data_IF_920604013676
#
_entry.id   IF_920604013676
#
_cell.length_a   1.000
_cell.length_b   1.000
_cell.length_c   1.000
_cell.angle_alpha   90.00
_cell.angle_beta   90.00
_cell.angle_gamma   90.00
#
_symmetry.space_group_name_H-M   'P 1'
#
loop_
_entity.id
_entity.type
_entity.pdbx_description
1 polymer ?
#
# COMPACT_ATOMS: atom_id res chain seq x y z
N UNK A 1 -2.30 7.60 -33.10
CA UNK A 1 -1.77 6.70 -31.91
C UNK A 1 -0.58 7.63 -30.96
N UNK A 2 -1.65 8.58 -29.73
CA UNK A 2 -0.50 8.82 -28.67
C UNK A 2 -0.69 7.77 -27.88
N UNK A 3 1.42 8.02 -27.46
CA UNK A 3 1.31 7.18 -26.04
C UNK A 3 1.16 8.16 -25.03
N UNK A 4 -0.01 7.61 -24.60
CA UNK A 4 -0.55 7.97 -22.79
C UNK A 4 0.58 6.78 -22.56
N UNK A 5 1.51 7.44 -22.12
CA UNK A 5 2.11 7.29 -20.74
C UNK A 5 1.33 6.78 -19.61
N UNK A 6 0.87 5.76 -19.23
CA UNK A 6 -0.38 5.31 -17.99
C UNK A 6 0.20 6.13 -16.90
N UNK A 7 -0.74 7.20 -16.39
CA UNK A 7 -0.60 7.71 -15.60
C UNK A 7 -0.79 6.89 -14.33
N UNK A 8 0.47 6.59 -13.72
CA UNK A 8 0.29 5.97 -12.70
C UNK A 8 -0.69 6.77 -11.30
N UNK A 9 -1.84 6.48 -10.95
CA UNK A 9 -2.34 7.00 -10.28
C UNK A 9 -1.79 6.90 -9.00
N UNK A 10 -1.47 8.17 -8.38
CA UNK A 10 -0.58 8.62 -6.98
C UNK A 10 -1.58 7.70 -6.49
N UNK A 11 -1.44 6.03 -5.93
CA UNK A 11 -2.13 5.38 -4.74
C UNK A 11 -3.52 4.66 -5.77
N UNK A 12 -3.25 4.24 -7.07
CA UNK A 12 -4.35 3.60 -7.88
C UNK A 12 -4.19 1.95 -7.58
N UNK A 13 -4.70 1.36 -6.16
CA UNK A 13 -5.06 0.20 -5.25
C UNK A 13 -5.62 -0.65 -6.44
N UNK A 14 -5.76 -0.61 -7.71
CA UNK A 14 -5.89 -1.71 -8.67
C UNK A 14 -4.25 -1.64 -9.40
N UNK A 15 -3.83 -2.80 -9.96
CA UNK A 15 -3.40 -2.87 -11.18
C UNK A 15 -4.16 -2.12 -12.11
N UNK A 16 -3.21 -1.68 -12.97
CA UNK A 16 -3.70 -1.11 -14.16
C UNK A 16 -4.89 -1.93 -15.05
N UNK A 17 -5.75 -1.74 -14.90
CA UNK A 17 -7.10 -2.29 -15.46
C UNK A 17 -7.21 -1.73 -16.98
N UNK A 18 -5.94 -1.45 -17.96
CA UNK A 18 -6.26 -0.47 -18.70
C UNK A 18 -7.24 0.14 -19.42
N UNK A 19 -7.95 -0.71 -19.54
CA UNK A 19 -9.50 -1.10 -19.92
C UNK A 19 -10.30 -0.38 -19.22
N UNK A 20 -10.72 -0.69 -17.79
CA UNK A 20 -11.75 0.06 -16.95
C UNK A 20 -10.93 1.38 -16.91
N UNK A 21 -9.43 1.75 -16.76
CA UNK A 21 -8.90 2.99 -16.87
C UNK A 21 -9.38 3.74 -17.61
N UNK A 22 -9.39 3.16 -18.88
CA UNK A 22 -9.76 4.31 -20.21
C UNK A 22 -11.65 4.28 -19.88
N UNK A 23 -11.83 3.93 -20.13
CA UNK A 23 -13.27 3.62 -19.57
C UNK A 23 -14.11 4.85 -18.88
N UNK A 24 -13.20 4.39 -17.72
CA UNK A 24 -13.64 5.48 -16.49
C UNK A 24 -13.11 7.00 -16.87
N UNK A 25 -11.97 6.93 -17.74
CA UNK A 25 -11.33 8.61 -18.19
C UNK A 25 -12.50 9.02 -19.11
N UNK A 26 -12.69 8.37 -19.50
CA UNK A 26 -14.36 9.09 -20.51
C UNK A 26 -15.28 9.33 -19.64
N UNK A 27 -15.89 8.56 -18.60
CA UNK A 27 -17.10 9.46 -17.83
C UNK A 27 -16.69 10.32 -17.10
N UNK A 28 -15.50 11.13 -17.07
CA UNK A 28 -14.98 12.50 -16.26
C UNK A 28 -15.50 13.39 -17.28
N UNK A 29 -15.53 13.41 -18.79
CA UNK A 29 -16.56 14.15 -19.08
C UNK A 29 -17.69 14.40 -19.50
N UNK A 30 -18.52 13.14 -19.18
CA UNK A 30 -20.11 13.51 -19.16
C UNK A 30 -20.89 14.21 -18.29
N UNK A 31 -21.66 14.75 -18.54
CA UNK A 31 -22.93 15.50 -17.78
C UNK A 31 -23.46 15.31 -16.81
N UNK A 32 -23.69 15.71 -16.05
CA UNK A 32 -24.62 15.01 -14.60
C UNK A 32 -25.73 14.30 -15.29
N UNK A 33 -26.24 14.93 -16.07
CA UNK A 33 -27.52 13.93 -16.73
C UNK A 33 -27.03 12.83 -17.47
N UNK A 34 -26.42 13.08 -18.36
CA UNK A 34 -25.70 11.48 -19.19
C UNK A 34 -24.83 10.52 -17.95
N UNK A 35 -24.32 10.40 -17.19
CA UNK A 35 -23.68 10.26 -16.14
C UNK A 35 -24.50 9.17 -15.51
N UNK A 36 -25.53 10.17 -15.00
CA UNK A 36 -27.08 9.35 -13.84
C UNK A 36 -27.61 8.75 -14.72
N UNK A 37 -27.86 8.69 -16.09
CA UNK A 37 -28.44 7.89 -17.22
C UNK A 37 -27.68 6.39 -17.44
N UNK A 38 -26.39 6.60 -17.39
CA UNK A 38 -25.66 5.37 -17.61
C UNK A 38 -25.38 4.76 -16.13
N UNK A 39 -24.95 5.46 -15.11
CA UNK A 39 -25.04 4.40 -13.86
C UNK A 39 -26.55 3.95 -13.34
N UNK A 40 -27.58 4.25 -13.42
CA UNK A 40 -29.05 4.20 -13.49
C UNK A 40 -29.30 2.50 -14.72
N UNK A 41 -28.94 3.15 -15.91
CA UNK A 41 -29.63 1.23 -16.72
C UNK A 41 -28.06 0.52 -16.54
N UNK A 42 -26.81 0.87 -15.90
CA UNK A 42 -25.81 -0.64 -15.50
C UNK A 42 -26.57 -0.97 -13.76
N UNK A 43 -27.01 -0.02 -12.92
CA UNK A 43 -27.71 -0.29 -11.66
C UNK A 43 -28.47 -0.95 -12.03
N UNK A 44 -29.68 -0.73 -12.55
CA UNK A 44 -30.86 -1.98 -13.30
C UNK A 44 -30.53 -2.97 -13.35
N UNK A 45 -29.54 -2.77 -15.06
CA UNK A 45 -28.90 -4.67 -15.19
C UNK A 45 -28.04 -5.26 -14.33
N UNK A 46 -27.69 -5.05 -13.37
CA UNK A 46 -26.89 -5.34 -12.48
C UNK A 46 -28.12 -6.29 -11.72
N UNK A 47 -28.37 -5.63 -11.48
CA UNK A 47 -29.86 -5.98 -10.00
C UNK A 47 -30.43 -6.67 -10.76
N UNK A 48 -31.38 -7.17 -11.71
CA UNK A 48 -32.04 -7.74 -12.87
C UNK A 48 -31.16 -9.21 -12.87
N UNK A 49 -29.83 -8.92 -13.59
CA UNK A 49 -28.60 -10.29 -13.26
C UNK A 49 -28.64 -11.25 -12.29
N UNK A 50 -28.43 -10.30 -10.93
CA UNK A 50 -28.19 -10.99 -9.66
C UNK A 50 -29.23 -11.76 -9.39
N UNK A 51 -30.42 -11.12 -9.19
CA UNK A 51 -31.69 -11.43 -9.07
C UNK A 51 -32.39 -12.92 -10.14
N UNK A 52 -31.92 -12.76 -11.35
CA UNK A 52 -32.00 -13.79 -12.07
C UNK A 52 -30.73 -15.08 -11.79
N UNK A 53 -29.72 -14.65 -11.60
CA UNK A 53 -28.62 -15.98 -11.48
C UNK A 53 -29.14 -16.27 -10.38
N UNK A 54 -29.44 -15.89 -8.94
CA UNK A 54 -29.98 -16.53 -7.59
C UNK A 54 -31.17 -17.12 -8.01
N UNK A 55 -31.86 -17.78 -9.41
CA UNK A 55 -32.82 -18.06 -9.26
C UNK A 55 -32.12 -19.44 -9.75
N UNK A 56 -32.76 -20.77 -9.00
CA UNK A 56 -32.17 -21.70 -9.62
C UNK A 56 -32.51 -22.80 -10.63
N UNK A 57 -33.32 -21.90 -11.50
CA UNK A 57 -33.93 -22.90 -12.23
C UNK A 57 -33.63 -21.98 -13.86
N UNK A 58 -32.44 -21.08 -13.40
CA UNK A 58 -32.02 -20.58 -15.15
C UNK A 58 -30.56 -20.85 -14.80
N UNK A 59 -29.81 -21.78 -15.34
CA UNK A 59 -28.35 -21.85 -15.31
C UNK A 59 -27.29 -20.84 -16.18
N UNK A 60 -28.12 -20.80 -17.72
CA UNK A 60 -27.94 -20.10 -18.40
C UNK A 60 -27.64 -18.52 -18.54
N UNK A 61 -27.68 -17.86 -16.63
CA UNK A 61 -27.88 -16.62 -16.95
C UNK A 61 -26.32 -15.79 -16.68
N UNK A 62 -26.17 -14.62 -17.60
CA UNK A 62 -24.94 -13.95 -17.52
C UNK A 62 -24.81 -13.35 -15.60
N UNK A 63 -23.51 -13.60 -15.62
CA UNK A 63 -23.45 -13.55 -13.83
C UNK A 63 -23.37 -12.18 -13.09
N UNK A 64 -23.94 -11.08 -14.29
CA UNK A 64 -23.98 -9.57 -13.83
C UNK A 64 -22.39 -8.90 -13.31
N UNK A 65 -21.69 -9.92 -13.87
CA UNK A 65 -20.21 -9.49 -13.79
C UNK A 65 -19.59 -8.38 -14.71
N UNK A 66 -20.36 -8.14 -16.12
CA UNK A 66 -20.00 -7.57 -17.09
C UNK A 66 -20.69 -5.90 -16.67
N UNK A 67 -21.86 -6.10 -16.36
CA UNK A 67 -22.28 -4.76 -15.28
C UNK A 67 -21.79 -4.18 -14.25
N UNK A 68 -21.04 -5.12 -13.30
CA UNK A 68 -20.06 -4.56 -12.33
C UNK A 68 -19.00 -4.00 -12.69
N UNK A 69 -18.39 -4.77 -13.51
CA UNK A 69 -17.32 -3.80 -14.84
C UNK A 69 -17.59 -2.76 -15.05
N UNK A 70 -18.68 -2.16 -15.94
CA UNK A 70 -19.01 -1.12 -16.05
C UNK A 70 -19.18 0.30 -14.62
N UNK A 71 -19.60 -0.21 -13.94
CA UNK A 71 -20.26 0.33 -12.97
C UNK A 71 -18.53 0.55 -11.94
N UNK A 72 -17.82 -0.79 -11.86
CA UNK A 72 -16.52 -0.45 -11.51
C UNK A 72 -15.29 0.64 -12.07
N UNK A 73 -15.42 0.86 -13.52
CA UNK A 73 -15.21 1.83 -14.41
C UNK A 73 -15.59 3.49 -14.19
N UNK A 74 -16.75 3.41 -14.48
CA UNK A 74 -17.25 4.38 -13.52
C UNK A 74 -16.85 4.83 -12.44
N UNK A 75 -16.97 4.20 -11.00
CA UNK A 75 -16.08 4.70 -9.92
C UNK A 75 -15.29 5.05 -9.95
N UNK A 76 -14.08 4.47 -10.82
CA UNK A 76 -12.86 4.75 -10.85
C UNK A 76 -12.06 6.23 -11.71
N UNK A 77 -13.34 6.39 -12.62
CA UNK A 77 -13.13 7.60 -13.52
C UNK A 77 -13.34 8.79 -12.71
N UNK A 78 -14.54 8.51 -11.77
CA UNK A 78 -15.14 9.96 -10.58
C UNK A 78 -14.18 9.67 -9.56
N UNK A 79 -13.28 8.52 -9.03
CA UNK A 79 -12.35 8.83 -8.43
C UNK A 79 -11.14 9.49 -8.74
N UNK A 80 -10.28 8.99 -9.84
CA UNK A 80 -9.61 9.36 -10.23
C UNK A 80 -9.85 11.41 -10.56
N UNK A 81 -10.98 11.11 -11.17
CA UNK A 81 -11.31 12.80 -11.23
C UNK A 81 -11.11 13.97 -10.09
N UNK A 82 -11.32 13.19 -9.06
CA UNK A 82 -11.82 13.99 -7.61
C UNK A 82 -10.35 14.30 -7.01
N UNK A 83 -9.65 13.15 -7.49
CA UNK A 83 -7.76 13.13 -6.57
C UNK A 83 -6.95 13.77 -7.80
N UNK A 84 -7.30 14.12 -8.70
CA UNK A 84 -5.89 14.66 -9.87
C UNK A 84 -5.92 15.98 -9.91
N UNK A 85 -5.12 16.15 -9.08
CA UNK A 85 -4.61 17.88 -9.26
C UNK A 85 -4.10 18.27 -10.43
N UNK A 86 -4.00 17.74 -11.89
CA UNK A 86 -4.17 18.29 -13.01
C UNK A 86 -4.97 18.57 -13.45
N UNK A 87 -6.15 17.78 -12.98
CA UNK A 87 -7.47 18.34 -13.47
C UNK A 87 -7.77 20.19 -13.21
N UNK A 88 -8.40 20.76 -14.14
CA UNK A 88 -8.73 22.21 -14.25
C UNK A 88 -9.86 21.97 -13.41
N UNK A 89 -9.52 23.01 -11.92
CA UNK A 89 -10.03 23.38 -11.54
C UNK A 89 -11.73 23.07 -11.07
N UNK A 90 -12.19 23.50 -12.40
CA UNK A 90 -13.80 23.74 -13.17
C UNK A 90 -14.37 21.99 -13.10
N UNK A 91 -13.46 21.36 -14.02
CA UNK A 91 -13.79 19.80 -13.98
C UNK A 91 -13.73 19.18 -12.95
N UNK A 92 -12.99 19.15 -11.79
CA UNK A 92 -12.65 18.54 -10.58
C UNK A 92 -14.07 19.01 -9.88
N UNK A 93 -14.72 20.42 -9.62
CA UNK A 93 -15.67 20.53 -8.73
C UNK A 93 -17.40 19.79 -9.72
N UNK A 94 -17.31 19.50 -10.77
CA UNK A 94 -17.96 19.39 -11.53
C UNK A 94 -18.09 17.46 -11.39
N UNK A 95 -17.20 16.73 -11.54
CA UNK A 95 -17.15 15.80 -10.92
C UNK A 95 -17.15 15.10 -9.80
N UNK A 96 -16.97 15.96 -8.61
CA UNK A 96 -17.23 15.77 -7.22
C UNK A 96 -18.53 15.66 -6.94
N UNK A 97 -18.88 17.44 -8.23
CA UNK A 97 -20.82 17.25 -7.75
C UNK A 97 -21.63 16.01 -8.32
N UNK A 98 -20.71 15.28 -9.55
CA UNK A 98 -21.64 14.16 -9.77
C UNK A 98 -20.96 12.84 -8.90
N UNK A 99 -20.29 13.00 -8.68
CA UNK A 99 -19.93 11.80 -7.86
C UNK A 99 -21.14 11.56 -6.56
N UNK A 100 -21.48 13.31 -5.81
CA UNK A 100 -22.30 13.74 -5.01
C UNK A 100 -23.48 12.86 -5.26
N UNK A 101 -24.17 13.08 -6.64
CA UNK A 101 -25.39 13.40 -6.93
C UNK A 101 -25.33 11.57 -7.50
N UNK A 102 -24.63 11.13 -7.89
CA UNK A 102 -25.17 9.80 -7.91
C UNK A 102 -24.68 8.93 -6.40
N UNK A 103 -24.69 8.83 -5.79
CA UNK A 103 -24.06 8.22 -4.21
C UNK A 103 -25.41 7.32 -4.16
N UNK A 104 -26.79 7.32 -4.01
CA UNK A 104 -27.69 6.65 -3.73
C UNK A 104 -27.83 5.38 -4.93
N UNK A 105 -27.38 5.44 -6.07
CA UNK A 105 -27.25 4.73 -7.56
C UNK A 105 -26.24 3.35 -6.74
N UNK A 106 -25.16 4.00 -6.11
CA UNK A 106 -23.94 2.91 -6.18
C UNK A 106 -23.98 2.66 -4.39
N UNK A 107 -25.19 3.06 -3.47
CA UNK A 107 -25.69 2.66 -2.22
C UNK A 107 -26.50 1.47 -2.43
N UNK A 108 -27.10 1.48 -3.48
CA UNK A 108 -28.13 0.80 -3.41
C UNK A 108 -27.96 -0.74 -4.63
N UNK A 109 -26.58 -0.62 -5.22
CA UNK A 109 -25.53 -1.99 -5.58
C UNK A 109 -25.05 -2.71 -4.11
N UNK A 110 -24.24 -1.91 -3.45
CA UNK A 110 -23.65 -2.70 -2.34
C UNK A 110 -24.90 -3.40 -1.44
N UNK A 111 -26.03 -2.80 -1.43
CA UNK A 111 -26.80 -3.69 -0.71
C UNK A 111 -27.28 -5.08 -1.31
N UNK A 112 -27.28 -4.99 -2.58
CA UNK A 112 -27.51 -6.54 -3.14
C UNK A 112 -26.13 -7.62 -2.90
N UNK A 113 -26.78 -8.91 -2.53
CA UNK A 113 -26.30 -10.06 -2.10
C UNK A 113 -26.14 -10.57 -3.15
N UNK A 114 -24.76 -10.72 -3.93
CA UNK A 114 -24.13 -11.49 -4.97
C UNK A 114 -22.90 -12.39 -4.18
N UNK A 115 -22.72 -13.14 -4.89
CA UNK A 115 -20.88 -14.11 -3.96
C UNK A 115 -19.97 -14.16 -4.72
N UNK A 116 -19.86 -13.15 -5.82
CA UNK A 116 -18.49 -12.96 -6.47
C UNK A 116 -17.20 -12.21 -6.13
N UNK A 117 -16.23 -12.69 -6.02
CA UNK A 117 -15.41 -11.53 -6.32
C UNK A 117 -15.15 -10.14 -7.10
N UNK A 118 -15.54 -9.82 -8.03
CA UNK A 118 -16.18 -8.62 -9.15
C UNK A 118 -17.21 -7.83 -7.76
N UNK A 119 -17.98 -8.68 -6.87
CA UNK A 119 -19.20 -7.50 -6.32
C UNK A 119 -18.23 -6.86 -5.06
N UNK A 120 -17.06 -7.88 -4.32
CA UNK A 120 -16.43 -6.87 -3.30
C UNK A 120 -15.09 -6.10 -4.42
N UNK A 121 -14.60 -6.59 -5.57
CA UNK A 121 -13.94 -5.27 -6.32
C UNK A 121 -15.40 -4.06 -6.37
N UNK A 122 -16.34 -3.95 -6.44
CA UNK A 122 -17.05 -3.17 -6.42
C UNK A 122 -17.01 -2.31 -5.70
N UNK A 123 -17.61 -3.20 -4.23
CA UNK A 123 -18.03 -2.99 -3.16
C UNK A 123 -16.73 -1.86 -2.95
N UNK A 124 -15.56 -2.28 -2.33
CA UNK A 124 -14.14 -1.92 -2.28
C UNK A 124 -14.26 0.15 -3.35
N UNK A 125 -14.60 -0.35 -4.52
CA UNK A 125 -14.00 0.85 -5.24
C UNK A 125 -15.13 2.03 -4.64
N UNK A 126 -16.47 1.92 -4.54
CA UNK A 126 -17.42 2.21 -3.71
C UNK A 126 -16.78 3.09 -2.45
N UNK A 127 -16.63 2.01 -1.87
CA UNK A 127 -15.99 2.77 -0.27
C UNK A 127 -14.86 3.47 -0.94
N UNK A 128 -13.99 3.32 -1.75
CA UNK A 128 -12.99 4.22 -1.75
C UNK A 128 -13.47 5.91 -2.32
N UNK A 129 -14.00 5.83 -3.09
CA UNK A 129 -14.85 7.12 -3.33
C UNK A 129 -16.05 7.84 -2.49
N UNK A 130 -16.64 6.76 -1.27
CA UNK A 130 -17.09 7.83 -0.38
C UNK A 130 -17.04 7.52 0.98
N UNK A 131 -17.30 8.12 1.54
CA UNK A 131 -17.64 8.34 2.92
C UNK A 131 -18.50 7.07 3.84
N UNK A 132 -17.81 6.17 4.36
CA UNK A 132 -18.97 5.16 5.07
C UNK A 132 -19.75 5.66 5.71
N UNK A 133 -20.04 6.87 6.35
CA UNK A 133 -21.40 7.34 6.57
C UNK A 133 -22.23 8.16 5.37
N UNK A 134 -21.64 8.41 4.61
CA UNK A 134 -22.66 8.93 3.37
C UNK A 134 -22.96 7.37 2.43
N UNK A 135 -22.44 6.34 2.80
CA UNK A 135 -22.79 5.46 1.92
C UNK A 135 -24.62 4.41 3.51
N UNK A 136 -23.89 5.01 4.92
CA UNK A 136 -24.56 4.03 5.72
C UNK A 136 -26.02 4.98 5.68
N UNK A 137 -25.99 6.37 6.21
CA UNK A 137 -27.19 7.28 6.12
C UNK A 137 -28.10 6.69 5.52
N UNK A 138 -29.16 6.33 5.94
CA UNK A 138 -30.74 6.33 5.41
C UNK A 138 -31.28 7.93 4.82
N UNK A 139 -31.42 7.49 3.36
CA UNK A 139 -32.12 8.64 2.96
C UNK A 139 -33.59 9.28 3.84
N UNK A 140 -33.48 10.63 4.06
CA UNK A 140 -34.41 11.21 4.74
C UNK A 140 -35.55 11.12 4.34
N UNK A 141 -36.67 10.54 5.04
CA UNK A 141 -38.03 9.83 4.73
C UNK A 141 -38.07 8.71 4.76
N UNK A 142 -37.15 7.98 4.07
CA UNK A 142 -37.06 6.32 4.04
C UNK A 142 -37.51 5.46 5.04
N UNK A 143 -38.27 4.32 4.45
CA UNK A 143 -38.50 3.42 5.41
C UNK A 143 -38.03 2.18 5.84
N UNK A 144 -36.74 2.62 4.83
CA UNK A 144 -35.63 1.36 4.53
C UNK A 144 -34.40 1.37 5.79
N UNK A 145 -34.25 0.35 6.37
CA UNK A 145 -33.33 0.41 7.08
C UNK A 145 -31.72 0.96 6.16
N UNK A 146 -30.45 1.88 7.04
CA UNK A 146 -29.34 2.14 6.25
C UNK A 146 -28.47 1.27 6.14
N UNK A 147 -27.72 0.69 5.09
CA UNK A 147 -26.87 -0.03 4.88
C UNK A 147 -26.27 -1.09 5.82
N UNK A 148 -26.46 -2.21 6.43
CA UNK A 148 -25.85 -2.84 7.66
C UNK A 148 -24.56 -3.52 6.92
N UNK A 149 -23.47 -2.20 7.20
CA UNK A 149 -22.13 -2.98 7.40
C UNK A 149 -21.36 -4.56 7.68
N UNK A 150 -21.87 -4.73 9.33
CA UNK A 150 -21.89 -6.25 9.66
C UNK A 150 -22.14 -7.51 8.71
N UNK A 151 -23.67 -6.57 7.84
CA UNK A 151 -23.75 -7.68 6.39
C UNK A 151 -23.04 -7.58 5.16
N UNK A 152 -22.55 -6.55 4.83
CA UNK A 152 -21.59 -6.59 3.96
C UNK A 152 -19.84 -7.38 4.29
N UNK A 153 -19.98 -7.48 5.69
CA UNK A 153 -18.26 -8.12 6.23
C UNK A 153 -18.44 -9.19 6.73
N UNK A 154 -19.67 -9.91 6.73
CA UNK A 154 -20.35 -11.33 7.34
C UNK A 154 -20.22 -12.30 6.30
N UNK A 155 -20.59 -11.68 4.60
CA UNK A 155 -20.67 -12.47 3.61
C UNK A 155 -19.30 -13.26 3.22
N UNK A 156 -17.83 -12.18 3.74
CA UNK A 156 -16.94 -12.68 3.59
C UNK A 156 -16.47 -14.11 3.87
N UNK A 157 -16.99 -14.65 4.55
CA UNK A 157 -16.91 -16.06 5.19
C UNK A 157 -16.58 -17.03 4.59
N UNK A 158 -17.30 -16.93 3.29
CA UNK A 158 -17.28 -18.15 1.66
C UNK A 158 -17.00 -16.99 0.46
N UNK A 159 -16.57 -15.80 0.59
CA UNK A 159 -15.54 -15.38 -0.56
C UNK A 159 -14.77 -16.29 -1.88
N UNK A 160 -15.19 -16.91 -3.15
CA UNK A 160 -13.91 -17.04 -3.67
C UNK A 160 -12.91 -16.59 -3.74
N UNK A 161 -12.58 -14.75 -3.54
CA UNK A 161 -11.73 -14.32 -3.86
C UNK A 161 -11.90 -13.62 -2.75
N UNK A 162 -10.70 -14.02 -1.89
CA UNK A 162 -10.72 -12.67 -0.30
C UNK A 162 -9.72 -11.79 -0.48
N UNK A 163 -9.42 -11.42 -1.80
CA UNK A 163 -8.18 -10.17 -1.52
C UNK A 163 -9.40 -9.06 -1.48
N UNK A 164 -10.63 -9.07 -2.70
CA UNK A 164 -11.09 -7.53 -2.92
C UNK A 164 -11.94 -7.55 -1.56
N UNK A 165 -12.39 -8.71 -0.77
CA UNK A 165 -13.18 -8.97 0.59
C UNK A 165 -12.08 -7.90 1.79
N UNK A 166 -10.85 -8.24 1.77
CA UNK A 166 -9.86 -7.66 2.88
C UNK A 166 -9.76 -6.07 2.01
N UNK A 167 -9.26 -5.61 1.13
CA UNK A 167 -9.36 -4.49 0.34
C UNK A 167 -10.77 -3.37 1.10
N UNK A 168 -11.80 -4.36 0.81
CA UNK A 168 -12.67 -3.85 0.91
C UNK A 168 -13.39 -3.73 2.66
N UNK A 169 -13.16 -4.83 3.57
CA UNK A 169 -13.02 -4.75 5.16
C UNK A 169 -11.47 -3.75 4.97
N UNK A 170 -10.60 -3.66 5.26
CA UNK A 170 -9.78 -2.53 5.53
C UNK A 170 -10.16 -1.11 5.11
N UNK A 171 -10.81 -1.09 3.92
CA UNK A 171 -11.21 0.50 3.86
C UNK A 171 -12.50 1.57 4.57
N UNK A 172 -13.17 -0.16 5.12
CA UNK A 172 -14.37 0.30 6.20
C UNK A 172 -13.78 0.60 7.46
N UNK A 173 -12.52 -0.51 8.42
CA UNK A 173 -12.21 0.07 9.09
C UNK A 173 -10.98 0.97 9.15
N UNK A 174 -10.40 1.45 7.95
CA UNK A 174 -9.89 2.52 8.08
C UNK A 174 -10.64 3.83 8.49
N UNK A 175 -11.80 3.78 8.14
CA UNK A 175 -12.72 5.13 8.43
C UNK A 175 -13.84 4.69 9.66
N UNK A 176 -13.79 3.26 9.75
CA UNK A 176 -14.24 3.17 11.33
C UNK A 176 -13.61 2.17 12.32
N UNK A 177 -13.33 2.45 12.88
CA UNK A 177 -12.09 0.64 13.63
C UNK A 177 -13.08 0.15 14.48
N UNK A 178 -14.07 0.76 15.23
CA UNK A 178 -15.34 -0.08 16.28
C UNK A 178 -15.92 -0.74 15.64
N UNK A 179 -15.90 -0.83 13.64
CA UNK A 179 -16.04 -2.44 13.45
C UNK A 179 -15.26 -3.51 13.01
N UNK A 180 -14.42 -3.14 13.57
CA UNK A 180 -13.32 -4.55 13.38
C UNK A 180 -13.66 -5.96 14.50
N UNK A 181 -14.05 -7.02 13.49
CA UNK A 181 -14.25 -8.20 14.21
C UNK A 181 -13.16 -9.03 14.40
N UNK A 182 -12.80 -9.62 15.73
CA UNK A 182 -11.78 -10.47 15.88
C UNK A 182 -11.60 -11.44 15.12
N UNK A 183 -12.75 -12.57 14.57
CA UNK A 183 -13.04 -13.30 14.00
C UNK A 183 -12.54 -13.37 12.33
N UNK A 184 -12.64 -11.73 11.99
CA UNK A 184 -12.01 -11.89 10.91
C UNK A 184 -10.79 -11.05 10.49
N UNK A 185 -10.15 -10.82 11.89
CA UNK A 185 -8.43 -9.86 11.42
C UNK A 185 -7.81 -11.08 11.53
N UNK A 186 -8.26 -12.83 12.83
CA UNK A 186 -7.22 -13.86 12.90
C UNK A 186 -7.22 -14.39 11.70
N UNK A 187 -7.97 -14.09 10.42
CA UNK A 187 -8.00 -14.68 9.11
C UNK A 187 -7.46 -14.01 8.39
N UNK A 188 -7.01 -13.09 8.27
CA UNK A 188 -6.39 -12.38 7.52
C UNK A 188 -4.89 -12.53 7.87
N UNK A 189 -4.01 -12.56 8.81
CA UNK A 189 -2.75 -13.49 8.92
C UNK A 189 -2.02 -14.50 7.99
N UNK A 190 -3.03 -15.38 8.44
CA UNK A 190 -2.94 -16.77 7.33
C UNK A 190 -3.46 -16.37 6.19
N UNK A 191 -4.29 -16.03 5.36
CA UNK A 191 -4.38 -15.23 4.45
C UNK A 191 -3.08 -14.56 3.63
N UNK A 192 -2.56 -13.43 4.29
CA UNK A 192 -1.69 -12.79 4.07
C UNK A 192 -0.54 -13.31 3.58
N UNK A 193 0.13 -14.11 3.93
CA UNK A 193 1.13 -15.41 3.68
C UNK A 193 1.27 -16.04 2.65
N UNK A 194 -0.48 -16.46 1.83
CA UNK A 194 -0.60 -17.23 0.53
C UNK A 194 -0.79 -16.09 -0.41
N UNK A 195 -1.22 -14.93 -0.10
CA UNK A 195 -1.68 -13.76 -1.56
C UNK A 195 -0.47 -13.58 -1.93
N UNK A 196 -1.29 -13.28 -2.76
CA UNK A 196 -0.69 -12.61 -4.69
C UNK A 196 0.63 -11.48 -3.93
N UNK A 197 1.43 -11.26 -4.64
CA UNK A 197 2.60 -10.20 -4.34
C UNK A 197 1.65 -8.74 -4.41
N UNK A 198 1.26 -8.40 -5.51
CA UNK A 198 0.23 -7.47 -5.85
C UNK A 198 -1.09 -6.93 -4.45
N UNK A 199 -1.30 -7.79 -3.89
CA UNK A 199 -2.03 -7.86 -3.12
C UNK A 199 -1.17 -7.44 -1.68
N UNK A 200 -0.15 -7.86 -1.37
CA UNK A 200 0.87 -7.73 -0.24
C UNK A 200 1.20 -6.18 -0.25
N UNK A 201 1.48 -5.99 -1.61
CA UNK A 201 2.30 -4.43 -2.23
C UNK A 201 1.29 -3.83 -1.80
N UNK A 202 -0.20 -3.51 -2.12
CA UNK A 202 -1.30 -3.18 -1.91
C UNK A 202 -1.85 -2.63 -0.65
N UNK A 203 -1.86 -3.44 0.29
CA UNK A 203 -1.92 -3.16 1.12
C UNK A 203 -0.86 -2.28 2.24
N UNK A 204 0.52 -3.07 2.15
CA UNK A 204 1.70 -2.13 3.19
C UNK A 204 1.47 -0.86 2.35
N UNK A 205 1.41 -0.46 0.52
CA UNK A 205 1.20 0.55 0.36
C UNK A 205 0.38 1.68 0.67
N UNK A 206 -0.61 1.22 1.23
CA UNK A 206 -1.86 2.00 1.46
C UNK A 206 -2.79 2.16 2.90
N UNK A 207 -2.38 0.81 3.47
CA UNK A 207 -2.98 0.52 4.63
C UNK A 207 -2.11 0.38 6.09
N UNK A 208 -1.18 0.87 5.34
CA UNK A 208 0.80 0.45 6.62
C UNK A 208 -0.28 1.42 8.42
N UNK A 209 -0.69 2.37 8.20
CA UNK A 209 -1.18 3.15 9.64
C UNK A 209 -2.09 1.83 10.20
N UNK A 210 -3.28 1.51 9.33
CA UNK A 210 -3.85 0.83 9.94
C UNK A 210 -3.58 -1.06 10.46
N UNK A 211 -2.46 -0.93 9.56
CA UNK A 211 -2.02 -2.41 9.99
C UNK A 211 -0.91 -2.56 11.18
N UNK A 212 -0.42 -1.21 11.63
CA UNK A 212 0.10 -0.31 12.73
C UNK A 212 -0.31 -0.44 13.85
N UNK A 213 -1.91 -0.27 13.55
CA UNK A 213 -2.77 -0.04 14.83
C UNK A 213 -3.37 -1.30 14.77
N UNK A 214 -3.53 -1.87 14.07
CA UNK A 214 -4.55 -3.55 14.58
C UNK A 214 -4.25 -4.60 14.42
N UNK A 215 -2.70 -5.15 14.26
CA UNK A 215 -1.82 -6.03 14.87
C UNK A 215 -1.23 -6.07 15.29
N UNK A 216 -1.11 -7.07 16.41
CA UNK A 216 -0.16 -7.19 17.23
C UNK A 216 1.37 -7.03 16.68
N UNK A 217 2.22 -7.48 17.54
CA UNK A 217 3.24 -7.26 17.23
C UNK A 217 4.35 -8.25 16.16
N UNK A 218 3.76 -9.81 16.68
CA UNK A 218 3.72 -10.88 16.08
C UNK A 218 3.45 -11.07 14.99
N UNK A 219 1.61 -10.70 14.82
CA UNK A 219 1.08 -10.52 13.43
C UNK A 219 1.87 -9.62 12.70
N UNK A 220 2.26 -8.05 13.07
CA UNK A 220 3.30 -7.38 11.86
C UNK A 220 4.14 -8.14 12.03
N UNK A 221 4.87 -8.76 12.32
CA UNK A 221 6.34 -9.02 12.49
C UNK A 221 6.45 -9.64 11.13
N UNK A 222 5.63 -10.77 11.08
CA UNK A 222 5.36 -12.21 10.33
C UNK A 222 4.62 -11.94 8.99
N UNK A 223 3.73 -10.23 8.94
CA UNK A 223 3.35 -9.77 7.86
C UNK A 223 4.38 -9.13 6.77
N UNK A 224 5.40 -8.66 7.95
CA UNK A 224 6.22 -7.67 6.98
C UNK A 224 7.37 -8.75 6.96
N UNK A 225 7.69 -9.50 7.55
CA UNK A 225 8.81 -11.25 6.70
C UNK A 225 8.29 -11.55 5.33
N UNK A 226 6.58 -11.97 5.32
CA UNK A 226 6.17 -12.28 4.53
C UNK A 226 6.20 -11.47 3.16
N UNK A 227 6.05 -9.94 3.51
CA UNK A 227 5.79 -9.14 2.49
C UNK A 227 7.52 -8.89 1.84
N UNK A 228 8.80 -8.95 2.91
CA UNK A 228 10.08 -9.04 2.35
C UNK A 228 10.46 -9.73 1.53
N UNK A 229 10.27 -11.52 1.61
CA UNK A 229 10.65 -12.42 1.38
C UNK A 229 9.90 -13.04 -0.19
N UNK A 230 8.34 -12.61 0.00
CA UNK A 230 7.83 -13.38 -1.36
C UNK A 230 7.77 -11.88 -2.46
N UNK A 231 7.76 -10.25 -2.31
CA UNK A 231 8.24 -9.06 -3.38
C UNK A 231 9.45 -9.05 -3.58
N UNK A 232 9.56 -8.24 -4.83
CA UNK A 232 10.85 -7.67 -5.49
C UNK A 232 11.53 -6.63 -4.80
N UNK A 233 12.60 -6.27 -5.22
CA UNK A 233 13.10 -4.76 -4.74
C UNK A 233 12.66 -3.78 -4.83
N UNK A 234 12.12 -3.33 -6.50
CA UNK A 234 11.29 -2.27 -6.87
C UNK A 234 9.57 -2.50 -5.79
N UNK A 235 9.11 -3.69 -5.89
CA UNK A 235 8.28 -3.17 -5.20
C UNK A 235 8.54 -3.08 -3.78
N UNK A 236 9.38 -3.19 -2.89
CA UNK A 236 9.51 -2.73 -1.57
C UNK A 236 10.30 -1.73 -1.64
N UNK A 237 11.08 -1.12 -2.57
CA UNK A 237 11.46 0.33 -2.85
C UNK A 237 10.27 1.28 -3.21
N UNK A 238 8.96 1.01 -3.81
CA UNK A 238 8.03 1.48 -3.66
C UNK A 238 7.25 2.03 -2.43
N UNK A 239 7.10 0.80 -2.04
CA UNK A 239 6.27 0.65 -0.49
C UNK A 239 7.06 1.85 0.51
N UNK A 240 8.59 1.77 0.58
CA UNK A 240 9.54 2.59 1.43
C UNK A 240 9.66 4.01 1.01
N UNK A 241 9.61 4.34 -0.10
CA UNK A 241 9.59 5.73 -0.81
C UNK A 241 8.33 6.68 -0.20
N UNK A 242 6.82 5.98 0.58
CA UNK A 242 6.15 6.70 1.27
C UNK A 242 6.88 7.15 2.73
N UNK A 243 6.89 8.71 2.38
CA UNK A 243 7.46 9.06 4.19
C UNK A 243 6.54 8.50 5.01
N UNK A 244 4.97 8.72 5.13
CA UNK A 244 4.41 8.38 5.96
C UNK A 244 4.32 6.92 6.72
N UNK A 245 4.95 6.18 6.02
CA UNK A 245 5.50 4.72 6.17
C UNK A 245 6.95 5.15 7.76
N UNK A 246 7.28 5.77 7.72
CA UNK A 246 8.31 6.19 8.34
C UNK A 246 8.24 6.71 9.53
N UNK A 247 7.15 7.89 9.37
CA UNK A 247 6.47 7.79 11.09
C UNK A 247 5.92 6.46 11.73
N UNK A 248 5.54 5.68 10.99
CA UNK A 248 4.85 4.33 12.18
C UNK A 248 6.06 3.43 12.66
N UNK A 249 6.64 4.12 13.81
CA UNK A 249 7.78 3.57 14.80
C UNK A 249 7.77 2.11 14.47
N UNK A 250 6.61 1.33 15.06
CA UNK A 250 7.01 0.11 15.41
C UNK A 250 7.10 -0.76 14.33
N UNK A 251 6.60 0.09 12.89
CA UNK A 251 6.31 -1.15 11.67
C UNK A 251 7.91 -0.94 10.91
N UNK A 252 8.26 0.84 11.11
CA UNK A 252 9.51 0.79 10.36
C UNK A 252 10.60 -0.03 10.73
N UNK A 253 10.48 -0.40 11.97
CA UNK A 253 11.53 -0.85 13.04
C UNK A 253 11.59 -2.02 12.63
N UNK A 254 10.31 -2.91 12.54
CA UNK A 254 10.26 -4.48 12.32
C UNK A 254 10.65 -4.54 10.85
N UNK A 255 10.47 -3.73 9.53
CA UNK A 255 11.02 -3.65 8.39
C UNK A 255 12.80 -3.63 8.24
N UNK A 256 13.16 -2.89 9.37
CA UNK A 256 15.01 -2.15 9.47
C UNK A 256 15.29 -4.13 9.83
N UNK A 257 14.69 -4.00 11.05
CA UNK A 257 15.49 -5.77 11.70
C UNK A 257 15.06 -6.78 10.73
N UNK A 258 14.04 -6.94 10.26
CA UNK A 258 13.73 -8.09 8.74
C UNK A 258 14.56 -7.89 7.26
N UNK A 259 15.19 -6.11 7.33
CA UNK A 259 15.87 -6.66 6.05
C UNK A 259 17.55 -6.67 6.74
N UNK A 260 17.85 -6.24 7.67
CA UNK A 260 19.27 -6.55 8.19
C UNK A 260 19.45 -8.23 8.80
N UNK A 261 18.71 -8.94 8.86
CA UNK A 261 18.22 -10.15 8.83
C UNK A 261 18.57 -10.77 7.68
N UNK A 262 18.03 -10.19 6.75
CA UNK A 262 18.07 -11.27 5.32
C UNK A 262 19.46 -10.98 4.78
N UNK A 263 20.21 -9.60 5.28
CA UNK A 263 21.72 -9.27 4.02
C UNK A 263 22.63 -10.16 5.10
N UNK A 264 22.22 -10.37 6.33
CA UNK A 264 23.42 -10.93 7.52
C UNK A 264 22.98 -12.13 7.25
N UNK A 265 22.15 -13.00 7.36
CA UNK A 265 21.83 -14.58 7.34
C UNK A 265 21.81 -15.23 5.61
N UNK A 266 21.59 -14.64 4.90
CA UNK A 266 20.82 -14.76 3.57
C UNK A 266 21.66 -14.58 2.71
N UNK A 267 22.89 -13.38 2.89
CA UNK A 267 23.69 -12.50 1.82
C UNK A 267 22.86 -12.34 0.71
N UNK A 268 21.60 -11.61 0.96
CA UNK A 268 21.04 -11.03 -0.18
C UNK A 268 21.00 -9.19 -0.06
N UNK A 269 22.32 -8.85 -0.43
CA UNK A 269 23.14 -7.49 -0.93
C UNK A 269 22.16 -6.68 -1.46
N UNK A 270 21.19 -6.97 -2.38
CA UNK A 270 20.21 -6.33 -3.33
C UNK A 270 19.58 -5.04 -2.47
N UNK A 271 19.28 -5.55 -1.13
CA UNK A 271 18.50 -5.33 -0.37
C UNK A 271 19.23 -3.89 0.46
N UNK A 272 20.23 -3.87 0.42
CA UNK A 272 20.84 -2.56 0.83
C UNK A 272 20.60 -1.33 0.38
N UNK A 273 20.17 -1.84 -1.13
CA UNK A 273 19.55 -0.29 -1.53
C UNK A 273 18.10 -0.07 -1.22
N UNK A 274 17.46 -0.66 -0.48
CA UNK A 274 16.33 -0.53 0.55
C UNK A 274 16.16 0.15 1.59
N UNK A 275 17.22 -0.35 2.23
CA UNK A 275 17.79 0.56 3.97
C UNK A 275 18.37 2.09 3.43
N UNK A 276 18.91 2.40 2.39
CA UNK A 276 19.15 3.43 1.82
C UNK A 276 17.79 4.43 2.02
N UNK A 277 16.65 4.03 1.62
CA UNK A 277 15.22 5.06 1.84
C UNK A 277 14.72 5.31 3.19
N UNK A 278 15.50 4.64 3.77
CA UNK A 278 14.70 4.66 5.70
C UNK A 278 15.84 6.27 6.10
N UNK A 279 15.67 6.85 6.65
CA UNK A 279 16.18 8.07 7.29
C UNK A 279 16.66 7.32 8.34
N UNK A 280 17.83 7.94 8.75
CA UNK A 280 18.52 7.50 10.17
C UNK A 280 17.96 7.49 11.43
N UNK A 281 16.92 8.43 11.49
CA UNK A 281 16.31 8.61 12.89
C UNK A 281 15.51 7.88 13.30
N UNK A 282 14.87 6.80 12.18
CA UNK A 282 13.84 5.86 12.08
C UNK A 282 14.76 4.60 13.04
N UNK A 283 15.90 4.33 13.34
CA UNK A 283 16.43 2.90 13.42
C UNK A 283 17.10 3.63 15.04
N UNK A 284 16.86 2.43 15.95
CA UNK A 284 17.32 2.58 17.19
C UNK A 284 18.12 2.18 17.30
N UNK A 285 18.90 2.34 18.13
CA UNK A 285 20.79 2.58 18.57
C UNK A 285 20.91 1.04 18.19
N UNK A 286 20.46 -0.09 18.62
CA UNK A 286 20.97 -1.13 18.59
C UNK A 286 21.23 -2.16 16.98
N UNK A 287 19.95 -1.19 16.09
CA UNK A 287 19.84 -1.60 14.91
C UNK A 287 20.91 -0.91 13.99
N UNK A 288 21.38 -0.04 14.17
CA UNK A 288 21.84 1.47 13.93
C UNK A 288 23.21 0.65 13.52
N UNK A 289 23.93 0.23 14.95
CA UNK A 289 25.18 -0.68 15.51
C UNK A 289 25.15 -2.09 14.38
N UNK A 290 24.02 -2.68 14.26
CA UNK A 290 24.23 -3.67 13.86
C UNK A 290 23.99 -3.19 12.18
N UNK A 291 23.34 -2.74 11.68
CA UNK A 291 23.45 -2.02 10.42
C UNK A 291 25.22 -0.91 9.37
N UNK A 292 25.82 -0.61 10.90
CA UNK A 292 26.53 -0.59 10.13
C UNK A 292 27.76 -1.71 10.22
N UNK A 293 27.37 -2.57 10.92
CA UNK A 293 28.55 -3.90 10.88
C UNK A 293 27.83 -4.70 9.86
N UNK A 294 27.05 -4.61 9.17
CA UNK A 294 26.59 -5.35 8.32
C UNK A 294 27.08 -4.86 6.84
N UNK A 295 26.79 -3.54 6.59
CA UNK A 295 27.03 -2.57 5.91
C UNK A 295 28.72 -2.82 5.85
N UNK A 296 29.50 -2.75 6.73
CA UNK A 296 31.11 -2.51 6.79
C UNK A 296 31.45 -4.52 6.35
N UNK A 297 30.72 -5.36 6.43
CA UNK A 297 30.75 -6.65 6.12
C UNK A 297 30.83 -6.78 4.62
N UNK A 298 29.67 -5.53 4.39
CA UNK A 298 29.27 -5.75 2.73
C UNK A 298 30.18 -4.93 1.74
N UNK A 299 30.80 -3.64 2.42
CA UNK A 299 31.60 -2.94 1.78
C UNK A 299 32.94 -3.57 0.63
N UNK A 300 33.11 -4.59 1.11
CA UNK A 300 33.97 -4.73 0.25
C UNK A 300 33.60 -5.82 -1.41
N UNK A 301 32.30 -5.32 -1.02
CA UNK A 301 31.51 -6.68 -2.79
C UNK A 301 31.40 -5.40 -3.49
N UNK A 302 32.11 -5.22 -4.91
CA UNK A 302 31.99 -3.86 -6.00
C UNK A 302 30.31 -3.97 -6.39
N UNK A 303 29.60 -4.68 -6.35
CA UNK A 303 28.33 -4.51 -6.86
C UNK A 303 27.43 -3.33 -5.70
N UNK A 304 27.73 -3.39 -4.30
CA UNK A 304 27.03 -2.65 -3.55
C UNK A 304 28.00 -1.74 -2.43
N UNK A 305 29.36 -1.72 -3.12
CA UNK A 305 30.11 -1.14 -2.42
C UNK A 305 30.41 0.30 -1.91
N UNK A 306 29.52 1.28 -2.68
CA UNK A 306 29.27 2.47 -2.69
C UNK A 306 28.29 2.96 -2.16
N UNK A 307 26.68 1.93 -2.37
CA UNK A 307 25.87 2.13 -1.74
C UNK A 307 26.24 1.62 -0.15
N UNK A 308 26.71 0.57 0.28
CA UNK A 308 27.23 0.33 1.51
C UNK A 308 27.74 1.62 2.09
N UNK A 309 28.95 1.87 1.63
CA UNK A 309 29.54 2.90 1.91
C UNK A 309 29.00 4.47 1.81
N UNK A 310 28.06 4.89 1.26
CA UNK A 310 26.97 6.04 1.45
C UNK A 310 25.75 5.99 2.57
N UNK A 311 25.37 4.93 2.80
CA UNK A 311 24.62 4.58 4.00
C UNK A 311 25.18 4.18 5.41
N UNK A 312 26.81 4.10 5.39
CA UNK A 312 27.32 4.17 6.34
C UNK A 312 27.49 5.74 7.09
N UNK A 313 28.01 6.49 5.68
CA UNK A 313 27.78 8.18 6.33
C UNK A 313 27.22 8.38 6.41
N UNK A 314 25.55 8.25 6.42
CA UNK A 314 24.50 8.49 6.81
C UNK A 314 24.15 8.06 8.03
N UNK A 315 24.40 6.95 8.20
CA UNK A 315 23.91 6.15 10.22
C UNK A 315 24.80 6.37 10.73
N UNK A 316 26.25 7.39 9.96
CA UNK A 316 27.36 7.87 11.16
C UNK A 316 27.06 9.14 11.76
N UNK A 317 25.77 9.80 11.00
CA UNK A 317 25.53 11.31 12.08
C UNK A 317 24.62 11.07 12.84
N UNK A 318 24.59 9.70 13.31
CA UNK A 318 23.90 9.67 14.56
C UNK A 318 24.33 8.47 15.24
N UNK A 319 26.50 8.52 15.41
CA UNK A 319 26.90 7.51 16.25
C UNK A 319 25.97 6.49 17.48
N UNK A 320 26.68 5.32 17.13
CA UNK A 320 26.25 4.41 18.41
C UNK A 320 27.33 4.58 19.46
N UNK A 321 28.82 4.57 18.94
CA UNK A 321 29.99 4.54 19.50
C UNK A 321 30.48 3.24 20.19
N UNK A 322 29.78 1.73 19.54
CA UNK A 322 29.33 0.68 19.62
C UNK A 322 30.35 -0.38 18.66
N UNK A 323 29.72 0.07 17.43
CA UNK A 323 29.93 -0.52 15.74
C UNK A 323 31.25 -0.62 15.29
N UNK A 324 31.93 -1.67 14.78
CA UNK A 324 32.99 -2.00 14.50
C UNK A 324 33.79 -0.54 14.08
N UNK A 325 33.41 -0.38 12.84
CA UNK A 325 33.52 1.30 12.47
C UNK A 325 34.21 2.53 13.23
N UNK A 326 33.31 2.38 14.42
CA UNK A 326 33.52 3.21 15.27
C UNK A 326 34.26 2.82 16.34
N UNK A 327 34.63 2.01 16.83
CA UNK A 327 35.56 1.10 18.15
C UNK A 327 36.49 0.80 17.50
N UNK A 328 37.30 -0.25 16.43
CA UNK A 328 38.14 -0.76 15.57
C UNK A 328 38.95 0.57 14.81
N UNK A 329 39.91 0.82 14.90
CA UNK A 329 40.89 1.51 13.55
C UNK A 329 40.91 0.75 12.54
N UNK A 330 41.13 -0.91 12.28
CA UNK A 330 41.26 -1.91 11.49
C UNK A 330 39.96 -2.52 10.79
N UNK A 331 38.45 -1.99 11.38
CA UNK A 331 37.51 -1.62 10.87
C UNK A 331 38.04 -0.45 9.19
N UNK A 332 38.39 0.65 9.26
CA UNK A 332 38.62 1.40 8.36
C UNK A 332 39.76 1.38 7.73
N UNK A 333 40.47 1.23 7.93
CA UNK A 333 41.66 0.44 6.99
C UNK A 333 41.22 -0.76 5.90
N UNK A 334 40.24 -1.39 6.38
CA UNK A 334 40.31 -2.26 5.65
C UNK A 334 38.76 -1.67 4.85
N UNK A 335 38.34 -0.62 4.65
CA UNK A 335 37.43 0.26 3.57
C UNK A 335 38.38 0.47 2.50
N UNK A 336 39.51 1.52 2.53
CA UNK A 336 40.24 1.83 1.65
C UNK A 336 40.89 1.17 0.92
N UNK A 337 41.30 -0.60 1.42
CA UNK A 337 41.94 -1.46 0.84
C UNK A 337 41.16 -2.26 -0.19
N UNK A 338 39.78 -2.16 0.26
CA UNK A 338 38.86 -2.22 -0.68
C UNK A 338 37.73 -1.23 -1.66
N UNK A 339 38.73 -0.93 -1.80
CA UNK A 339 38.18 1.02 -2.46
C UNK A 339 38.33 0.32 -3.69
N UNK A 340 37.70 0.45 -4.90
CA UNK A 340 37.77 0.15 -6.57
C UNK A 340 37.93 1.20 -7.31
N UNK A 341 37.05 2.01 -6.93
CA UNK A 341 37.28 3.35 -8.00
C UNK A 341 37.31 5.05 -6.89
N UNK A 342 37.70 6.04 -7.29
CA UNK A 342 37.50 7.30 -6.92
C UNK A 342 36.78 7.62 -6.12
N UNK A 343 34.90 7.53 -6.04
CA UNK A 343 33.80 7.52 -5.68
C UNK A 343 34.45 6.60 -4.20
N UNK A 344 34.26 5.55 -3.87
CA UNK A 344 34.19 4.45 -3.01
C UNK A 344 35.85 4.69 -2.10
N UNK A 345 36.70 5.65 -2.68
CA UNK A 345 37.67 6.02 -1.65
C UNK A 345 37.44 7.65 -1.06
N UNK A 346 36.28 7.82 -1.88
CA UNK A 346 36.30 9.69 -1.21
C UNK A 346 34.97 9.48 -0.02
N UNK A 347 34.53 8.18 -0.37
CA UNK A 347 33.75 7.62 0.85
C UNK A 347 34.19 7.06 2.10
N UNK A 348 35.45 6.35 1.76
CA UNK A 348 35.93 5.82 3.07
C UNK A 348 36.86 7.65 3.54
N UNK A 349 37.64 8.19 2.74
CA UNK A 349 37.71 9.40 3.18
C UNK A 349 36.60 10.09 4.55
N UNK A 350 35.21 10.66 3.57
CA UNK A 350 34.52 11.01 4.71
C UNK A 350 34.30 10.25 6.05
N UNK A 351 33.86 8.92 5.70
CA UNK A 351 33.39 8.17 6.96
C UNK A 351 34.68 8.29 8.17
N UNK A 352 36.16 8.10 8.06
CA UNK A 352 37.20 8.75 8.89
C UNK A 352 36.84 10.36 9.23
N UNK A 353 36.66 11.00 8.05
CA UNK A 353 36.72 12.33 8.90
C UNK A 353 34.92 12.66 9.72
N UNK A 354 33.97 12.48 9.57
CA UNK A 354 33.01 11.94 10.59
C UNK A 354 33.48 11.28 11.72
N UNK A 355 33.65 10.12 11.71
CA UNK A 355 34.53 9.40 13.06
C UNK A 355 35.38 10.70 13.92
N UNK A 356 36.65 10.95 12.74
CA UNK A 356 37.40 12.12 14.08
C UNK A 356 36.72 12.88 15.07
N UNK A 357 35.79 13.67 13.94
CA UNK A 357 34.74 14.82 14.58
C UNK A 357 33.87 14.25 15.63
N UNK A 358 33.22 12.93 15.67
CA UNK A 358 32.94 12.60 16.80
C UNK A 358 33.65 12.07 18.55
N UNK A 359 34.82 11.72 18.03
CA UNK A 359 36.25 11.69 18.91
C UNK A 359 36.68 12.93 19.40
N UNK A 360 36.69 13.87 18.88
CA UNK A 360 36.64 15.27 19.17
C UNK A 360 35.62 15.80 19.86
N UNK A 361 34.40 15.54 19.79
CA UNK A 361 33.23 15.87 20.18
C UNK A 361 33.10 15.22 21.34
N UNK A 362 33.73 13.95 22.06
CA UNK A 362 33.51 12.90 23.12
C UNK A 362 34.77 13.65 24.47
N UNK A 363 35.54 14.09 23.50
CA UNK A 363 36.67 14.74 24.44
C UNK A 363 36.03 15.91 24.85
N UNK A 364 34.89 16.71 24.58
CA UNK A 364 34.86 18.18 25.06
C UNK A 364 33.49 17.63 25.91
N UNK A 365 32.46 16.55 26.41
CA UNK A 365 31.63 16.61 27.54
C UNK A 365 32.55 15.71 28.06
#
# INVERSE_FOLDING_TARGET
MHNYKGSNLPNGLFYSDTLLNEMGSQSIHLSQVQLTRLIEELVSKYKTAIELGNNPLKEDVKDGSAYAYGLIALALGLLYGCTDGSLGSSLTKTVIANADHVIDQFRSVISYKGKGGVQYRLISTVFMLYRLEDIIRAKPGSKKRGLHVPLILSLGSSCPNPDYYFISAFRIWEQNPTLIEPDQLQKFTPYFKKSPTWFQKLIFSRFFVLLNTILNKEELELAVQTLVENNSVEDLKYILSNSYLHEQVNLIQIFIGCLLDRISKHDELNLISILSLIPVFCYKKPQREEALNVLLKSSPNSEVATESRNLIVDLLQQPTFKSNIESNPSALFSLFESANDETELQLSVEIVKIKSLLTESQRKL
#
